data_IF_072807592394
#
_entry.id   IF_072807592394
#
_cell.length_a   1.000
_cell.length_b   1.000
_cell.length_c   1.000
_cell.angle_alpha   90.00
_cell.angle_beta   90.00
_cell.angle_gamma   90.00
#
_symmetry.space_group_name_H-M   'P 1'
#
loop_
_entity.id
_entity.type
_entity.pdbx_description
1 polymer ?
#
# COMPACT_ATOMS: atom_id res chain seq x y z
N UNK A 1 -1.87 -7.02 3.55
CA UNK A 1 -2.52 -8.33 3.42
C UNK A 1 -2.13 -9.18 2.90
N UNK A 2 -1.73 -9.22 1.50
CA UNK A 2 -1.69 -9.57 0.09
C UNK A 2 -0.66 -10.38 0.01
N UNK A 3 0.37 -11.80 0.14
CA UNK A 3 1.27 -11.68 0.46
C UNK A 3 1.26 -12.72 -1.28
N UNK A 4 0.39 -12.94 -2.21
CA UNK A 4 0.00 -13.76 -3.13
C UNK A 4 0.41 -12.66 -4.40
N UNK A 5 0.44 -11.29 -4.09
CA UNK A 5 0.53 -9.72 -4.75
C UNK A 5 1.92 -9.58 -5.33
N UNK A 6 2.94 -10.66 -5.02
CA UNK A 6 4.21 -10.55 -5.06
C UNK A 6 4.86 -10.51 -6.66
N UNK A 7 5.25 -9.79 -7.38
CA UNK A 7 5.13 -9.72 -8.60
C UNK A 7 5.97 -10.91 -9.03
N UNK A 8 5.73 -11.45 -9.93
CA UNK A 8 6.89 -12.94 -10.70
C UNK A 8 8.20 -12.22 -11.27
N UNK A 9 8.06 -10.86 -11.53
CA UNK A 9 9.34 -10.32 -11.81
C UNK A 9 10.17 -10.63 -11.10
N UNK A 10 9.97 -10.41 -9.40
CA UNK A 10 11.09 -10.20 -8.71
C UNK A 10 11.81 -11.99 -8.75
N UNK A 11 11.01 -12.81 -8.99
CA UNK A 11 11.89 -14.42 -9.27
C UNK A 11 13.15 -14.09 -10.02
N UNK A 12 13.27 -13.03 -11.23
CA UNK A 12 14.29 -12.57 -11.84
C UNK A 12 15.78 -12.14 -11.15
N UNK A 13 14.67 -11.12 -10.56
CA UNK A 13 15.66 -10.18 -9.87
C UNK A 13 16.97 -10.04 -9.29
N UNK A 14 17.11 -11.75 -9.03
CA UNK A 14 18.32 -11.99 -8.34
C UNK A 14 19.68 -12.49 -9.65
N UNK A 15 18.86 -13.00 -10.21
CA UNK A 15 19.93 -12.75 -11.19
C UNK A 15 20.05 -11.66 -12.36
N UNK A 16 18.97 -11.04 -12.88
CA UNK A 16 19.32 -9.63 -13.39
C UNK A 16 20.26 -8.73 -12.68
N UNK A 17 19.89 -8.29 -11.71
CA UNK A 17 20.51 -7.54 -10.32
C UNK A 17 21.08 -8.09 -9.14
N UNK A 18 22.33 -8.71 -9.17
CA UNK A 18 22.52 -9.45 -8.17
C UNK A 18 23.09 -8.60 -7.00
N UNK A 19 23.84 -7.18 -7.56
CA UNK A 19 23.64 -6.11 -5.98
C UNK A 19 23.13 -5.60 -5.87
N UNK A 20 21.74 -6.03 -6.18
CA UNK A 20 20.29 -4.87 -5.56
C UNK A 20 19.45 -5.52 -4.57
N UNK A 21 19.51 -5.38 -3.65
CA UNK A 21 18.36 -6.34 -2.42
C UNK A 21 17.34 -5.41 -2.92
N UNK A 22 16.37 -6.62 -3.06
CA UNK A 22 14.88 -6.38 -3.11
C UNK A 22 14.07 -7.13 -2.24
N UNK A 23 13.61 -6.41 -0.88
CA UNK A 23 12.41 -7.44 -0.37
C UNK A 23 11.15 -7.04 -0.50
N UNK A 24 10.51 -7.82 -0.33
CA UNK A 24 8.87 -8.00 -0.71
C UNK A 24 7.98 -8.43 0.52
N UNK A 25 7.41 -7.67 1.02
CA UNK A 25 6.62 -7.68 2.27
C UNK A 25 5.02 -6.71 1.91
N UNK A 26 4.26 -7.38 3.07
CA UNK A 26 2.90 -6.40 3.68
C UNK A 26 3.82 -5.37 4.12
N UNK A 27 2.71 -3.86 3.96
CA UNK A 27 2.77 -2.80 4.69
C UNK A 27 2.66 -3.26 5.81
N UNK A 28 2.11 -4.37 7.02
CA UNK A 28 2.09 -4.81 8.33
C UNK A 28 3.45 -5.00 8.52
N UNK A 29 3.87 -5.95 7.76
CA UNK A 29 5.01 -6.27 7.93
C UNK A 29 6.20 -5.62 7.71
N UNK A 30 5.96 -4.61 6.99
CA UNK A 30 7.51 -3.47 7.01
C UNK A 30 7.21 -2.82 8.44
N UNK A 31 6.26 -2.87 9.42
CA UNK A 31 6.41 -2.05 10.79
C UNK A 31 7.64 -1.96 10.82
N UNK A 32 8.22 -0.98 11.28
CA UNK A 32 9.37 -0.98 12.39
C UNK A 32 10.90 -1.27 11.56
N UNK A 33 10.68 -1.68 10.15
CA UNK A 33 11.77 -1.47 9.13
C UNK A 33 11.51 0.21 8.34
N UNK A 34 12.86 -0.12 8.10
CA UNK A 34 12.81 1.20 6.63
C UNK A 34 13.66 0.64 5.51
N UNK A 35 13.34 0.63 4.38
CA UNK A 35 14.50 1.19 3.16
C UNK A 35 14.67 2.75 2.43
N UNK A 36 15.88 2.73 1.84
CA UNK A 36 16.47 4.13 1.00
C UNK A 36 15.13 4.24 0.10
N UNK A 37 14.87 3.50 -0.48
CA UNK A 37 13.65 3.24 -1.55
C UNK A 37 12.51 2.68 -1.30
N UNK A 38 10.99 2.95 -1.53
CA UNK A 38 10.13 1.88 -1.44
C UNK A 38 8.97 1.87 -2.23
N UNK A 39 8.43 0.83 -2.87
CA UNK A 39 7.68 1.18 -3.61
C UNK A 39 6.05 0.28 -3.33
N UNK A 40 5.16 1.32 -3.14
CA UNK A 40 3.90 0.55 -2.71
C UNK A 40 3.10 0.39 -3.76
N UNK A 41 2.47 -1.16 -4.23
CA UNK A 41 1.74 -1.61 -5.05
C UNK A 41 0.45 -1.71 -4.25
N UNK A 42 -0.52 -1.39 -5.11
CA UNK A 42 -2.33 -2.29 -4.93
C UNK A 42 -2.83 -0.35 -4.86
N UNK A 43 -2.33 0.40 -4.89
CA UNK A 43 -3.70 1.12 -4.42
C UNK A 43 -4.67 1.10 -5.19
N UNK A 44 -5.33 0.18 -5.44
CA UNK A 44 -6.86 0.67 -6.35
C UNK A 44 -8.24 0.40 -5.38
N UNK A 45 -9.05 0.10 -5.88
CA UNK A 45 -10.47 -0.34 -5.45
C UNK A 45 -10.59 -1.87 -6.10
N UNK A 46 -12.03 -2.14 -5.48
CA UNK A 46 -12.13 -3.63 -6.03
C UNK A 46 -11.29 -5.07 -5.48
N UNK A 47 -10.92 -6.02 -6.15
CA UNK A 47 -10.38 -6.82 -5.71
C UNK A 47 -8.88 -6.97 -5.14
N UNK A 48 -8.60 -7.08 -3.84
CA UNK A 48 -7.63 -6.78 -3.33
C UNK A 48 -7.19 -5.52 -2.93
N UNK A 49 -8.72 -4.52 -2.91
CA UNK A 49 -8.46 -3.18 -2.62
C UNK A 49 -8.15 -2.60 -1.46
N UNK A 50 -7.45 -1.20 -1.45
CA UNK A 50 -6.81 -0.20 -0.52
C UNK A 50 -6.98 0.89 -0.54
N UNK A 51 -8.24 1.51 0.54
CA UNK A 51 -8.58 0.66 1.46
C UNK A 51 -9.21 -0.73 1.25
N UNK A 52 -8.95 -1.62 2.61
CA UNK A 52 -10.14 -2.54 2.40
C UNK A 52 -11.47 -2.47 2.86
N UNK A 53 -12.41 -3.00 1.51
CA UNK A 53 -13.73 -3.05 2.45
C UNK A 53 -13.93 -3.89 3.90
N UNK A 54 -14.59 -3.52 4.61
CA UNK A 54 -14.79 -3.47 6.24
C UNK A 54 -15.20 -5.65 5.85
N UNK A 55 -14.82 -6.18 6.32
CA UNK A 55 -15.27 -7.89 6.21
C UNK A 55 -15.87 -8.46 7.48
N UNK A 56 -16.15 -8.27 8.33
CA UNK A 56 -16.28 -8.18 9.42
C UNK A 56 -17.89 -8.49 9.63
N UNK A 57 -18.50 -9.71 10.35
CA UNK A 57 -20.23 -9.93 9.47
C UNK A 57 -20.57 -9.18 11.01
N UNK A 58 -21.78 -9.16 11.30
CA UNK A 58 -22.58 -8.27 12.08
C UNK A 58 -22.48 -8.99 13.72
N UNK A 59 -21.82 -10.11 13.89
CA UNK A 59 -21.90 -10.46 15.09
C UNK A 59 -20.77 -10.32 15.45
N UNK A 60 -19.36 -10.36 14.57
CA UNK A 60 -18.28 -9.88 14.74
C UNK A 60 -17.96 -8.49 14.97
N UNK A 61 -18.67 -7.30 14.09
CA UNK A 61 -18.77 -5.83 14.72
C UNK A 61 -19.62 -5.66 15.96
N UNK A 62 -20.47 -6.59 16.82
CA UNK A 62 -20.56 -6.00 18.13
C UNK A 62 -19.77 -6.57 18.64
N UNK A 63 -18.24 -6.96 18.76
CA UNK A 63 -16.99 -7.25 19.54
C UNK A 63 -16.05 -6.57 18.76
N UNK A 64 -16.23 -5.56 17.89
CA UNK A 64 -15.35 -4.93 18.04
C UNK A 64 -15.21 -3.59 18.76
N UNK A 65 -14.08 -2.62 18.87
CA UNK A 65 -13.68 -1.63 19.48
C UNK A 65 -15.10 -0.65 18.27
N UNK A 66 -15.22 0.45 19.08
CA UNK A 66 -16.56 1.38 18.55
C UNK A 66 -15.46 2.00 17.18
N UNK A 67 -15.93 1.89 16.12
CA UNK A 67 -15.66 2.77 14.79
C UNK A 67 -15.00 4.49 15.05
N UNK A 68 -13.75 4.54 14.50
CA UNK A 68 -13.27 6.01 14.83
C UNK A 68 -14.26 6.73 13.44
N UNK A 69 -14.46 8.09 14.36
CA UNK A 69 -15.16 8.90 13.39
C UNK A 69 -14.47 9.48 12.19
N UNK A 70 -12.96 8.78 11.42
CA UNK A 70 -12.65 9.06 10.62
C UNK A 70 -13.34 8.16 9.30
N UNK A 71 -13.32 8.30 7.93
CA UNK A 71 -13.14 7.54 7.30
C UNK A 71 -11.84 6.74 6.88
N UNK A 72 -11.89 5.41 6.58
CA UNK A 72 -10.85 4.04 6.67
C UNK A 72 -9.61 4.77 7.62
N UNK A 73 -9.93 5.07 9.07
CA UNK A 73 -9.12 5.50 9.80
C UNK A 73 -7.52 4.52 9.98
N UNK A 74 -7.96 3.27 10.04
CA UNK A 74 -7.08 2.55 10.17
C UNK A 74 -6.26 1.90 8.99
N UNK A 75 -6.94 1.98 7.65
CA UNK A 75 -5.86 2.13 6.34
C UNK A 75 -5.22 3.46 5.77
N UNK A 76 -5.63 4.29 6.49
CA UNK A 76 -4.95 5.72 6.68
C UNK A 76 -4.04 5.69 7.51
N UNK A 77 -3.78 4.50 8.53
CA UNK A 77 -2.73 4.79 9.39
C UNK A 77 -1.56 3.95 8.69
N UNK A 78 -2.24 2.77 8.08
CA UNK A 78 -1.40 2.31 6.90
C UNK A 78 -0.84 2.64 5.74
N UNK A 79 -1.19 3.11 5.26
CA UNK A 79 -0.82 3.83 4.28
C UNK A 79 0.44 5.24 4.51
N UNK A 80 0.42 5.89 6.35
CA UNK A 80 1.44 6.85 6.45
C UNK A 80 2.40 5.65 7.21
N UNK A 81 1.86 4.62 7.57
CA UNK A 81 3.06 3.74 7.80
C UNK A 81 4.29 3.26 6.09
N UNK A 82 3.41 3.00 5.23
CA UNK A 82 4.12 2.50 3.89
C UNK A 82 4.65 3.67 3.39
N UNK A 83 4.05 5.35 3.61
CA UNK A 83 5.05 6.46 2.97
C UNK A 83 6.27 6.41 3.62
N UNK A 84 6.08 5.99 5.59
CA UNK A 84 7.20 6.52 6.06
C UNK A 84 7.94 5.44 6.62
N UNK A 85 8.28 4.53 5.36
CA UNK A 85 8.95 3.56 5.30
C UNK A 85 10.14 3.86 4.58
N UNK A 86 10.57 4.79 3.73
CA UNK A 86 10.70 5.24 2.39
C UNK A 86 11.92 6.49 3.30
N UNK A 87 13.19 6.25 3.10
CA UNK A 87 14.56 7.52 3.76
C UNK A 87 14.60 8.66 2.80
N UNK A 88 14.67 7.85 1.21
CA UNK A 88 14.72 9.13 0.24
C UNK A 88 12.92 9.25 -0.70
N UNK A 89 12.73 8.17 -0.84
CA UNK A 89 11.77 8.31 -1.87
C UNK A 89 10.97 6.82 -2.16
N UNK A 90 9.99 7.02 -2.10
CA UNK A 90 8.57 6.61 -2.16
C UNK A 90 7.75 6.60 -3.68
N UNK A 91 7.28 5.85 -4.29
CA UNK A 91 6.17 5.42 -5.50
C UNK A 91 5.55 4.59 -5.31
N UNK A 92 3.99 5.14 -5.25
CA UNK A 92 2.81 4.70 -5.50
C UNK A 92 2.00 4.27 -6.59
N UNK A 93 1.81 3.26 -6.59
CA UNK A 93 1.27 2.29 -7.63
C UNK A 93 0.06 2.12 -7.90
N UNK A 94 -0.79 2.84 -8.71
CA UNK A 94 -2.21 2.32 -8.26
C UNK A 94 -2.82 1.88 -10.18
N UNK A 95 -3.77 1.36 -9.83
CA UNK A 95 -4.86 1.18 -11.21
C UNK A 95 -5.67 2.24 -11.88
N UNK A 96 -5.22 2.67 -12.74
CA UNK A 96 -5.81 4.17 -13.23
C UNK A 96 -7.31 3.81 -14.12
N UNK A 97 -8.03 2.66 -13.90
CA UNK A 97 -8.95 2.27 -14.41
C UNK A 97 -9.80 2.41 -13.13
N UNK A 98 -9.43 2.03 -11.76
CA UNK A 98 -9.83 1.88 -10.53
C UNK A 98 -8.90 1.72 -9.25
N UNK A 99 -8.77 3.48 -9.30
CA UNK A 99 -7.89 4.29 -8.55
C UNK A 99 -8.62 4.25 -7.11
N UNK A 100 -7.58 3.86 -6.14
CA UNK A 100 -8.16 3.81 -4.29
C UNK A 100 -8.42 5.01 -4.49
N UNK A 101 -9.59 5.48 -3.57
CA UNK A 101 -9.99 6.80 -3.02
C UNK A 101 -8.63 7.25 -2.46
N UNK A 102 -7.78 7.00 -2.06
CA UNK A 102 -6.42 7.81 -1.31
C UNK A 102 -5.68 8.68 -2.45
N UNK A 103 -5.58 7.90 -3.89
CA UNK A 103 -5.17 8.57 -4.90
C UNK A 103 -5.35 9.91 -5.32
N UNK A 104 -6.40 10.23 -4.85
CA UNK A 104 -7.78 11.85 -4.69
C UNK A 104 -6.97 12.87 -4.09
N UNK A 105 -7.30 11.87 -3.01
CA UNK A 105 -6.32 12.63 -1.03
C UNK A 105 -4.84 13.45 -1.48
N UNK A 106 -4.12 12.20 -1.95
CA UNK A 106 -2.66 12.49 -2.33
C UNK A 106 -2.23 13.58 -3.67
N UNK A 107 -3.31 13.55 -4.60
CA UNK A 107 -3.23 14.54 -5.07
C UNK A 107 -4.07 16.19 -4.58
N UNK A 108 -4.94 16.32 -4.03
CA UNK A 108 -5.23 17.64 -3.46
C UNK A 108 -3.90 18.02 -2.24
N UNK A 109 -3.24 16.65 -2.07
CA UNK A 109 -1.63 17.47 -1.40
C UNK A 109 -0.86 17.75 -2.38
N UNK A 110 -0.87 17.98 -3.41
CA UNK A 110 0.36 18.68 -4.01
C UNK A 110 1.36 17.23 -5.12
N UNK A 111 0.99 15.68 -4.71
CA UNK A 111 1.61 14.74 -5.04
C UNK A 111 1.86 14.77 -6.09
N UNK A 112 3.20 14.80 -6.63
CA UNK A 112 3.56 15.07 -8.21
C UNK A 112 3.18 13.12 -8.80
N UNK A 113 2.05 13.30 -10.08
CA UNK A 113 1.61 11.97 -10.65
C UNK A 113 2.58 12.25 -11.85
N UNK A 114 3.69 11.20 -11.83
CA UNK A 114 4.49 10.73 -12.76
C UNK A 114 4.22 10.14 -14.07
N UNK A 115 4.03 11.22 -15.35
CA UNK A 115 3.38 10.33 -16.31
C UNK A 115 4.26 9.51 -16.83
N UNK A 116 3.94 8.69 -18.06
CA UNK A 116 5.10 7.50 -18.38
C UNK A 116 5.53 8.69 -19.25
N UNK A 117 7.07 8.35 -19.66
CA UNK A 117 7.98 9.01 -20.47
C UNK A 117 7.41 9.12 -21.81
#
# INVERSE_FOLDING_TARGET
RYHHLKPEALNKAATRWPHLQLDFMTIHASKGQQADFVIVLGLQEGEDAFPAPARESIMEQALLPQPEDFPDAEERRLLYVALTRARHRVWLLFNKAQPSPFVEILQALDVPMARKP
#
